data_IF_209013754368
#
_entry.id   IF_209013754368
#
_cell.length_a   1.000
_cell.length_b   1.000
_cell.length_c   1.000
_cell.angle_alpha   90.00
_cell.angle_beta   90.00
_cell.angle_gamma   90.00
#
_symmetry.space_group_name_H-M   'P 1'
#
loop_
_entity.id
_entity.type
_entity.pdbx_description
1 polymer ?
#
# COMPACT_ATOMS: atom_id res chain seq x y z
N UNK A 1 16.78 -9.12 -0.34
CA UNK A 1 15.64 -9.11 0.90
C UNK A 1 14.45 -8.79 -0.11
N UNK A 2 13.70 -9.33 0.91
CA UNK A 2 12.16 -9.41 0.03
C UNK A 2 11.30 -8.66 0.28
N UNK A 3 10.42 -7.35 -0.69
CA UNK A 3 10.15 -6.48 -0.51
C UNK A 3 8.53 -6.32 -1.23
N UNK A 4 7.61 -6.66 -0.36
CA UNK A 4 6.44 -6.52 -0.66
C UNK A 4 5.55 -5.07 -0.88
N UNK A 5 5.64 -4.74 -1.73
CA UNK A 5 4.85 -3.26 -1.96
C UNK A 5 3.03 -3.55 -2.09
N UNK A 6 2.55 -2.84 -1.19
CA UNK A 6 1.07 -2.29 -0.97
C UNK A 6 0.75 -0.98 -1.64
N UNK A 7 0.41 -1.17 -2.65
CA UNK A 7 -0.04 0.08 -3.78
C UNK A 7 -1.53 -0.09 -4.27
N UNK A 8 -2.07 1.16 -4.44
CA UNK A 8 -3.46 1.04 -4.46
C UNK A 8 -4.17 0.75 -6.01
N UNK A 9 -3.15 0.98 -7.15
CA UNK A 9 -3.04 -0.24 -7.98
C UNK A 9 -1.90 0.40 -8.68
N UNK A 10 -1.45 -0.72 -9.82
CA UNK A 10 -0.09 -0.39 -10.73
C UNK A 10 -0.32 -0.67 -12.04
N UNK A 11 0.68 -0.55 -12.59
CA UNK A 11 0.96 -0.36 -14.24
C UNK A 11 0.31 -1.45 -15.02
N UNK A 12 -0.34 -1.12 -16.15
CA UNK A 12 -0.41 0.51 -17.15
C UNK A 12 -1.30 1.50 -16.04
N UNK A 13 -1.94 1.36 -14.89
CA UNK A 13 -2.63 2.74 -14.29
C UNK A 13 -1.42 2.97 -13.80
N UNK A 14 -1.41 4.18 -14.49
CA UNK A 14 -0.08 5.84 -13.80
C UNK A 14 -0.94 6.70 -13.20
N UNK A 15 -0.41 6.58 -12.31
CA UNK A 15 -0.79 8.35 -11.00
C UNK A 15 0.16 8.68 -10.38
N UNK A 16 0.11 9.82 -9.72
CA UNK A 16 1.85 9.93 -8.94
C UNK A 16 2.00 8.91 -8.13
N UNK A 17 1.70 8.74 -7.39
CA UNK A 17 1.52 7.24 -6.02
C UNK A 17 2.43 5.84 -7.07
N UNK A 18 1.59 5.46 -7.73
CA UNK A 18 1.62 4.50 -9.04
C UNK A 18 2.88 4.31 -9.76
N UNK A 19 3.58 5.55 -9.97
CA UNK A 19 4.50 5.75 -10.81
C UNK A 19 5.61 5.73 -9.72
N UNK A 20 5.60 6.17 -8.65
CA UNK A 20 6.67 6.23 -7.33
C UNK A 20 6.78 4.86 -7.49
N UNK A 21 5.42 4.02 -7.07
CA UNK A 21 5.78 2.47 -6.36
C UNK A 21 6.59 1.47 -7.84
N UNK A 22 5.94 1.81 -8.86
CA UNK A 22 6.98 0.98 -9.85
C UNK A 22 8.11 1.78 -10.25
N UNK A 23 8.68 2.83 -10.00
CA UNK A 23 10.25 3.55 -10.14
C UNK A 23 10.86 2.70 -9.15
N UNK A 24 10.35 2.43 -7.55
CA UNK A 24 10.79 1.47 -7.00
C UNK A 24 11.02 0.44 -6.98
N UNK A 25 10.04 -0.85 -7.29
CA UNK A 25 10.03 -1.76 -7.96
C UNK A 25 11.16 -2.21 -8.87
N UNK A 26 11.42 -1.75 -10.05
CA UNK A 26 11.90 -1.96 -11.10
C UNK A 26 13.61 -1.48 -10.91
N UNK A 27 13.50 -0.38 -9.47
CA UNK A 27 15.29 0.53 -9.25
C UNK A 27 15.95 -0.04 -8.27
N UNK A 28 15.33 -1.23 -7.64
CA UNK A 28 15.95 -2.11 -6.23
C UNK A 28 16.83 -3.25 -7.04
N UNK A 29 17.55 -3.64 -7.83
CA UNK A 29 17.83 -4.50 -8.35
C UNK A 29 18.73 -5.39 -7.60
N UNK A 30 18.94 -5.16 -6.63
CA UNK A 30 19.61 -6.25 -5.62
C UNK A 30 18.14 -6.22 -4.28
N UNK A 31 17.03 -6.55 -4.69
CA UNK A 31 15.81 -6.99 -3.75
C UNK A 31 14.92 -8.30 -4.88
N UNK A 32 14.09 -8.64 -4.10
CA UNK A 32 13.09 -9.59 -4.46
C UNK A 32 12.02 -8.50 -4.65
N UNK A 33 11.46 -8.18 -5.67
CA UNK A 33 10.26 -7.18 -5.30
C UNK A 33 9.21 -7.84 -5.91
N UNK A 34 7.60 -7.61 -5.08
CA UNK A 34 6.68 -8.14 -5.58
C UNK A 34 5.44 -7.06 -5.23
N UNK A 35 4.61 -7.15 -5.92
CA UNK A 35 3.52 -5.65 -5.51
C UNK A 35 2.15 -6.57 -5.45
N UNK A 36 1.19 -5.92 -4.21
CA UNK A 36 -0.37 -5.94 -3.69
C UNK A 36 -1.04 -4.89 -4.48
N UNK A 37 -2.19 -4.83 -5.30
CA UNK A 37 -2.51 -4.06 -5.96
C UNK A 37 -4.41 -3.82 -6.00
N UNK A 38 -5.24 -3.38 -6.41
CA UNK A 38 -6.49 -3.55 -6.90
C UNK A 38 -6.13 -3.47 -8.44
N UNK A 39 -7.05 -4.38 -8.50
CA UNK A 39 -7.98 -4.81 -10.03
C UNK A 39 -8.92 -3.65 -10.39
N UNK A 40 -8.71 -3.49 -11.81
CA UNK A 40 -9.82 -2.51 -12.56
C UNK A 40 -11.05 -3.29 -12.52
N UNK A 41 -11.07 -4.59 -12.70
CA UNK A 41 -11.89 -5.67 -12.77
C UNK A 41 -12.38 -6.54 -12.23
N UNK A 42 -13.01 -6.97 -11.49
CA UNK A 42 -14.30 -7.67 -10.65
C UNK A 42 -12.97 -9.09 -10.42
N UNK A 43 -12.70 -9.53 -11.10
CA UNK A 43 -11.22 -10.85 -10.96
C UNK A 43 -10.03 -10.37 -10.16
N UNK A 44 -9.78 -11.88 -9.32
CA UNK A 44 -8.12 -11.46 -8.93
C UNK A 44 -7.35 -11.76 -10.57
N UNK A 45 -5.99 -11.59 -10.40
CA UNK A 45 -5.38 -11.71 -10.96
C UNK A 45 -4.06 -12.02 -10.34
N UNK A 46 -2.75 -12.29 -11.27
CA UNK A 46 -1.43 -12.69 -10.53
C UNK A 46 -0.74 -12.04 -12.23
N UNK A 47 -0.01 -10.84 -12.66
CA UNK A 47 0.88 -10.97 -13.63
C UNK A 47 2.18 -10.72 -12.79
N UNK A 48 2.90 -10.84 -14.18
CA UNK A 48 4.51 -10.73 -14.24
C UNK A 48 4.95 -9.81 -15.12
N UNK A 49 5.54 -8.79 -14.62
CA UNK A 49 5.50 -7.37 -15.39
C UNK A 49 7.39 -7.42 -15.13
N UNK A 50 8.37 -7.40 -15.87
CA UNK A 50 9.80 -6.98 -15.94
C UNK A 50 10.13 -7.59 -14.58
N UNK A 51 9.84 -9.29 -14.29
CA UNK A 51 10.06 -10.24 -13.84
C UNK A 51 9.95 -9.52 -12.27
N UNK A 52 8.85 -8.79 -12.37
CA UNK A 52 7.98 -8.43 -10.53
C UNK A 52 6.88 -9.21 -10.54
N UNK A 53 6.15 -9.74 -9.86
CA UNK A 53 5.05 -10.32 -9.75
C UNK A 53 3.96 -9.37 -8.83
N UNK A 54 2.42 -9.19 -9.66
CA UNK A 54 1.75 -8.32 -9.34
C UNK A 54 0.42 -9.18 -9.34
N UNK A 55 0.02 -9.06 -7.86
CA UNK A 55 -1.26 -9.22 -7.19
C UNK A 55 -2.23 -8.24 -7.59
N UNK A 56 -2.78 -8.39 -8.61
CA UNK A 56 -4.49 -7.47 -9.08
C UNK A 56 -5.50 -8.31 -7.79
N UNK A 57 -6.37 -7.53 -7.09
CA UNK A 57 -6.85 -8.28 -6.11
C UNK A 57 -8.33 -7.58 -6.94
N UNK A 58 -9.89 -7.87 -7.18
CA UNK A 58 -10.80 -7.71 -7.79
C UNK A 58 -11.05 -6.17 -6.86
N UNK A 59 -11.78 -5.61 -7.51
CA UNK A 59 -12.95 -4.29 -7.30
C UNK A 59 -14.14 -4.57 -7.09
N UNK A 60 -14.55 -4.39 -5.79
CA UNK A 60 -16.13 -4.63 -5.86
C UNK A 60 -16.66 -3.31 -6.31
N UNK A 61 -16.36 -2.35 -5.23
CA UNK A 61 -16.76 -0.96 -5.40
C UNK A 61 -16.13 0.13 -5.25
N UNK A 62 -16.20 1.09 -5.83
CA UNK A 62 -15.20 2.52 -5.64
C UNK A 62 -16.04 3.39 -4.93
N UNK A 63 -15.95 4.10 -3.84
CA UNK A 63 -16.17 5.08 -2.44
C UNK A 63 -15.32 5.83 -2.43
N UNK A 64 -15.36 7.27 -2.15
CA UNK A 64 -14.92 8.30 -1.84
C UNK A 64 -13.58 8.21 -2.61
N UNK A 65 -13.29 7.59 -4.21
CA UNK A 65 -11.76 7.29 -4.74
C UNK A 65 -11.15 6.10 -3.74
N UNK A 66 -11.74 5.73 -2.91
CA UNK A 66 -11.79 4.02 -2.29
C UNK A 66 -11.99 2.86 -2.90
N UNK A 67 -10.83 1.99 -3.76
CA UNK A 67 -11.58 0.50 -4.18
C UNK A 67 -11.69 0.02 -2.77
N UNK A 68 -13.09 -0.75 -2.77
CA UNK A 68 -13.09 -2.10 -2.06
C UNK A 68 -13.20 -3.26 -2.34
N UNK A 69 -13.06 -4.15 -1.79
CA UNK A 69 -12.46 -6.02 -2.15
C UNK A 69 -13.44 -6.53 -1.36
N UNK A 70 -14.00 -7.47 -1.20
CA UNK A 70 -14.48 -8.60 -0.70
C UNK A 70 -13.32 -9.82 -0.37
N UNK A 71 -12.47 -9.93 -1.63
CA UNK A 71 -11.32 -10.91 -1.90
C UNK A 71 -9.97 -9.94 -1.10
N UNK A 72 -9.48 -8.62 -0.72
CA UNK A 72 -8.79 -8.51 -0.65
C UNK A 72 -7.67 -9.04 0.75
N UNK A 73 -8.52 -9.39 1.28
CA UNK A 73 -7.87 -10.06 3.24
C UNK A 73 -7.29 -10.91 2.56
N UNK A 74 -7.66 -11.85 1.94
CA UNK A 74 -7.03 -13.42 1.62
C UNK A 74 -6.80 -12.70 0.61
N UNK A 75 -6.51 -12.45 -0.72
CA UNK A 75 -5.34 -12.12 -1.34
C UNK A 75 -3.95 -11.61 -1.26
N UNK A 76 -4.03 -10.65 -0.02
CA UNK A 76 -3.14 -10.10 0.92
C UNK A 76 -2.02 -10.87 1.39
N UNK A 77 -3.24 -11.96 1.93
CA UNK A 77 -2.98 -12.84 2.97
C UNK A 77 -2.33 -13.99 2.20
N UNK A 78 -2.20 -14.40 1.44
CA UNK A 78 -2.11 -15.25 -0.13
C UNK A 78 -0.79 -14.34 -0.47
N UNK A 79 -0.33 -13.37 -0.56
CA UNK A 79 0.62 -12.71 -1.08
C UNK A 79 1.68 -12.69 -0.06
N UNK A 80 1.38 -12.59 1.14
CA UNK A 80 2.29 -12.21 2.28
C UNK A 80 2.58 -14.04 2.57
N UNK A 81 1.91 -14.76 2.22
CA UNK A 81 2.56 -16.28 2.34
C UNK A 81 3.28 -16.76 1.58
N UNK A 82 2.81 -16.30 0.42
CA UNK A 82 3.82 -16.59 -1.04
C UNK A 82 4.88 -15.96 -1.28
N UNK A 83 5.08 -14.86 -0.69
CA UNK A 83 6.53 -13.97 -1.44
C UNK A 83 7.32 -13.97 0.18
N UNK A 84 6.92 -14.68 1.37
CA UNK A 84 7.71 -14.19 2.63
C UNK A 84 8.22 -12.84 2.64
N UNK A 85 8.15 -11.74 3.14
CA UNK A 85 8.30 -10.55 2.82
C UNK A 85 9.27 -10.50 3.83
N UNK A 86 10.67 -9.56 4.04
CA UNK A 86 11.37 -9.17 4.57
C UNK A 86 10.82 -7.77 5.39
N UNK A 87 10.56 -7.11 4.12
CA UNK A 87 9.38 -5.59 3.99
C UNK A 87 8.58 -5.61 3.87
N UNK A 88 7.45 -5.09 4.52
CA UNK A 88 6.04 -4.71 3.46
C UNK A 88 6.46 -3.12 3.40
N UNK A 89 6.69 -2.58 2.16
CA UNK A 89 6.32 -1.16 2.05
C UNK A 89 4.64 -0.68 1.39
N UNK A 90 4.25 0.16 2.73
CA UNK A 90 2.93 0.15 2.36
C UNK A 90 2.44 1.75 1.65
N UNK A 91 2.12 1.78 0.46
CA UNK A 91 1.70 3.35 -0.19
C UNK A 91 0.85 4.27 0.64
N UNK A 92 0.96 5.12 1.42
CA UNK A 92 -0.49 5.75 1.52
C UNK A 92 -0.57 7.00 0.62
N UNK A 93 -1.95 7.25 0.61
CA UNK A 93 -3.05 6.96 1.66
C UNK A 93 -4.17 6.10 0.92
N UNK A 94 -3.92 4.96 1.15
CA UNK A 94 -4.89 3.73 0.98
C UNK A 94 -5.44 2.91 2.00
N UNK A 95 -6.35 3.88 2.68
CA UNK A 95 -6.80 3.30 3.85
C UNK A 95 -7.75 2.14 4.09
N UNK A 96 -8.17 1.10 3.09
CA UNK A 96 -8.70 0.14 3.38
C UNK A 96 -7.52 -1.01 2.98
N UNK A 97 -7.07 -1.03 2.62
CA UNK A 97 -6.00 -1.95 2.71
C UNK A 97 -5.10 -1.87 4.25
N UNK A 98 -5.18 -0.58 4.48
CA UNK A 98 -4.22 -0.50 6.12
C UNK A 98 -5.44 -1.08 6.71
N UNK A 99 -6.62 -0.87 6.75
CA UNK A 99 -7.37 -2.06 7.76
C UNK A 99 -7.25 -3.66 7.53
N UNK A 100 -7.02 -3.73 6.71
CA UNK A 100 -6.73 -5.10 6.21
C UNK A 100 -5.54 -5.77 6.59
N UNK A 101 -4.54 -5.02 6.08
CA UNK A 101 -2.76 -5.29 6.54
C UNK A 101 -2.83 -5.45 8.13
N UNK A 102 -3.46 -4.41 8.98
CA UNK A 102 -3.57 -4.98 10.31
C UNK A 102 -3.95 -6.10 10.65
N UNK A 103 -4.74 -7.16 10.25
CA UNK A 103 -5.42 -8.50 10.41
C UNK A 103 -4.36 -9.37 9.85
N UNK A 104 -3.44 -8.97 8.86
CA UNK A 104 -2.99 -10.47 8.65
C UNK A 104 -1.41 -10.24 8.24
N UNK A 105 -0.98 -8.98 8.64
CA UNK A 105 0.34 -7.91 9.01
C UNK A 105 1.30 -9.46 10.26
N UNK A 106 2.07 -10.19 9.62
CA UNK A 106 3.12 -10.84 10.03
C UNK A 106 3.51 -9.53 11.51
N UNK A 107 4.16 -10.13 12.19
CA UNK A 107 4.60 -9.31 13.58
C UNK A 107 6.33 -9.13 13.05
N UNK A 108 6.83 -10.26 12.69
CA UNK A 108 8.62 -10.36 12.35
C UNK A 108 8.71 -9.40 10.76
N UNK A 109 7.88 -9.18 10.57
CA UNK A 109 7.98 -8.44 9.27
C UNK A 109 8.59 -6.93 9.34
N UNK A 110 9.12 -6.30 9.15
CA UNK A 110 9.34 -4.82 9.01
C UNK A 110 8.25 -4.28 7.80
N UNK A 111 7.66 -2.96 8.33
CA UNK A 111 6.98 -2.06 7.71
C UNK A 111 7.76 -0.73 7.61
N UNK A 112 7.70 -0.14 6.12
CA UNK A 112 7.92 0.83 5.77
C UNK A 112 6.62 1.60 4.78
N UNK A 113 6.27 2.83 5.73
CA UNK A 113 5.36 3.47 5.62
C UNK A 113 5.82 4.59 4.67
N UNK A 114 5.21 4.79 3.36
CA UNK A 114 5.46 5.80 1.78
C UNK A 114 4.71 6.69 2.49
N UNK A 115 4.37 7.74 2.99
CA UNK A 115 3.46 8.51 2.91
C UNK A 115 3.59 9.58 1.78
N UNK A 116 2.61 9.40 0.77
CA UNK A 116 2.65 10.85 -0.08
C UNK A 116 1.52 11.86 -0.28
N UNK A 117 0.40 11.65 1.08
CA UNK A 117 -0.41 12.26 0.70
C UNK A 117 -0.82 12.73 1.83
N UNK A 118 -1.56 13.40 2.85
CA UNK A 118 -2.38 13.80 3.70
C UNK A 118 -3.97 13.48 3.37
N UNK A 119 -4.71 12.51 4.05
CA UNK A 119 -6.27 12.91 3.53
C UNK A 119 -7.21 14.26 3.81
N UNK A 120 -6.78 15.18 3.16
CA UNK A 120 -7.61 16.55 2.96
C UNK A 120 -9.28 15.77 1.92
N UNK A 121 -9.54 16.24 1.53
CA UNK A 121 -10.35 15.84 0.11
C UNK A 121 -11.60 14.96 1.41
N UNK A 122 -11.58 14.13 1.66
CA UNK A 122 -12.66 13.25 2.18
C UNK A 122 -12.99 13.43 4.13
N UNK A 123 -12.29 14.85 4.13
CA UNK A 123 -12.21 15.25 5.83
C UNK A 123 -13.52 14.92 6.28
N UNK A 124 -15.39 14.80 5.48
CA UNK A 124 -16.16 14.15 6.63
C UNK A 124 -16.06 12.59 6.89
N UNK A 125 -15.27 11.71 6.00
CA UNK A 125 -14.96 10.60 6.13
C UNK A 125 -13.69 10.56 7.40
N UNK A 126 -12.75 11.67 7.68
CA UNK A 126 -11.61 11.64 8.10
C UNK A 126 -11.69 10.86 9.63
N UNK A 127 -12.80 11.17 10.23
CA UNK A 127 -12.86 10.45 12.18
C UNK A 127 -13.44 8.83 11.59
N UNK A 128 -13.79 8.46 10.71
CA UNK A 128 -13.61 7.17 10.34
C UNK A 128 -12.42 5.74 10.00
N UNK A 129 -11.60 6.78 9.17
CA UNK A 129 -10.42 6.97 8.77
C UNK A 129 -9.06 6.32 9.83
N UNK A 130 -8.89 7.45 10.38
CA UNK A 130 -8.40 8.15 11.66
C UNK A 130 -7.40 7.70 12.74
N UNK A 131 -8.10 6.21 13.15
CA UNK A 131 -7.69 5.02 14.20
C UNK A 131 -6.69 4.55 13.04
N UNK A 132 -6.92 4.22 12.01
CA UNK A 132 -6.29 3.21 11.16
C UNK A 132 -4.80 3.96 10.70
N UNK A 133 -5.14 5.07 10.32
CA UNK A 133 -3.67 6.16 10.12
C UNK A 133 -3.15 6.01 11.63
N UNK A 134 -3.38 6.41 12.46
CA UNK A 134 -2.59 6.41 13.42
C UNK A 134 -2.20 4.81 13.83
N UNK A 135 -2.69 4.07 13.99
CA UNK A 135 -2.49 2.68 13.48
C UNK A 135 -1.06 2.03 12.88
N UNK A 136 -0.96 2.41 11.40
CA UNK A 136 -0.55 2.41 10.36
C UNK A 136 0.97 3.33 10.56
N UNK A 137 1.09 4.71 10.80
CA UNK A 137 2.14 5.30 11.28
C UNK A 137 2.86 4.86 12.75
N UNK A 138 2.13 4.32 13.90
CA UNK A 138 3.00 3.72 14.89
C UNK A 138 3.21 2.48 14.81
N UNK A 139 2.54 1.61 13.62
CA UNK A 139 3.25 0.19 13.45
C UNK A 139 4.54 0.27 12.39
N UNK A 140 4.80 1.48 12.16
CA UNK A 140 6.23 1.76 11.04
C UNK A 140 6.89 1.57 11.55
N UNK A 141 8.19 0.76 10.95
CA UNK A 141 9.71 0.83 11.45
C UNK A 141 10.72 1.72 10.90
N UNK A 142 9.99 2.66 9.32
CA UNK A 142 10.09 3.69 8.89
C UNK A 142 9.30 4.78 8.27
N UNK A 143 9.24 5.38 7.88
CA UNK A 143 8.66 6.29 6.96
C UNK A 143 9.42 7.65 6.34
N UNK A 144 8.76 7.09 5.16
CA UNK A 144 9.19 7.82 4.11
C UNK A 144 8.59 9.00 3.68
N UNK A 145 8.78 10.29 3.83
CA UNK A 145 8.18 11.48 2.58
C UNK A 145 8.91 11.61 1.78
N UNK A 146 8.28 12.70 0.77
CA UNK A 146 8.29 13.14 -0.68
C UNK A 146 9.56 14.28 -0.11
N UNK A 147 9.37 15.02 0.95
CA UNK A 147 10.25 15.59 1.04
C UNK A 147 10.39 16.45 2.56
N UNK A 148 11.37 16.86 3.08
CA UNK A 148 11.30 17.55 4.46
C UNK A 148 10.18 18.83 4.81
N UNK A 149 9.78 19.74 4.00
CA UNK A 149 8.66 20.04 3.70
C UNK A 149 7.62 19.94 4.11
N UNK A 150 7.00 18.92 3.24
CA UNK A 150 5.89 17.83 3.22
C UNK A 150 5.70 17.42 4.68
N UNK A 151 6.82 16.78 5.32
CA UNK A 151 7.41 16.38 6.65
C UNK A 151 6.22 17.30 7.50
N UNK A 152 6.85 18.30 7.70
CA UNK A 152 7.22 19.36 8.47
C UNK A 152 5.32 20.04 8.46
N UNK A 153 4.92 20.24 7.37
CA UNK A 153 3.72 20.56 6.84
C UNK A 153 2.35 19.29 7.20
N UNK A 154 2.78 18.14 7.44
CA UNK A 154 1.88 17.11 7.43
C UNK A 154 1.71 16.92 8.93
N UNK A 155 0.06 17.40 9.37
CA UNK A 155 -0.51 17.52 10.50
C UNK A 155 -0.48 15.70 11.76
N UNK A 156 -0.35 14.97 10.63
CA UNK A 156 -0.47 13.11 10.90
C UNK A 156 0.89 12.88 11.53
N UNK A 157 1.82 13.36 10.87
CA UNK A 157 3.63 12.79 11.11
C UNK A 157 3.96 13.77 12.01
N UNK A 158 3.21 15.04 12.77
CA UNK A 158 4.12 15.51 13.88
C UNK A 158 3.13 15.67 15.14
N UNK A 159 3.29 14.29 14.83
CA UNK A 159 2.32 13.84 16.24
C UNK A 159 3.23 12.37 16.99
#
# INVERSE_FOLDING_TARGET
MRILHISKYYFPYLGGVEGICKYLVERMPKHITSVVCFNNQRENAVDEINGHRIYRIATFVNIARQALSLSYKNGLRWAILTEKPDVIQFHWANPFPAILLRLVMPKDVKLVLHWHMDIIRQWYLYWAVRPWEKWIIKRADCIVVTSPQYRDGSKPLQK
#
